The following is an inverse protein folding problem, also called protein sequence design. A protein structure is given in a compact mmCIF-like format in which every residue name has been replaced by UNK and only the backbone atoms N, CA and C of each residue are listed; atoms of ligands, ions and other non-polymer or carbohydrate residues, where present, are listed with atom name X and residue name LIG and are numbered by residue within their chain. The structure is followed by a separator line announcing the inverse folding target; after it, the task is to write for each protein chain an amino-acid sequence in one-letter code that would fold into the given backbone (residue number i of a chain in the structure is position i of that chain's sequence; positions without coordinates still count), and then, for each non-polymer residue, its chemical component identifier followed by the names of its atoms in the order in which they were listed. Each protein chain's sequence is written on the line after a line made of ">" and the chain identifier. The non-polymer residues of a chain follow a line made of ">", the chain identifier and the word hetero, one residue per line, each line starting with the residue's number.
data_IF_054027733708
#
_entry.id   IF_054027733708
#
_cell.length_a   1.000
_cell.length_b   1.000
_cell.length_c   1.000
_cell.angle_alpha   90.00
_cell.angle_beta   90.00
_cell.angle_gamma   90.00
#
_symmetry.space_group_name_H-M   'P 1'
#
loop_
_entity.id
_entity.type
_entity.pdbx_description
1 polymer ?
#
# COMPACT_ATOMS: atom_id res chain seq x y z
N UNK A 1 -24.36 45.03 -43.81
CA UNK A 1 -24.83 43.99 -42.79
C UNK A 1 -25.12 42.54 -43.40
N UNK A 2 -24.11 41.58 -42.81
CA UNK A 2 -24.47 40.36 -42.81
C UNK A 2 -23.47 39.38 -41.92
N UNK A 3 -24.19 39.10 -40.77
CA UNK A 3 -23.61 38.57 -39.34
C UNK A 3 -23.71 36.84 -39.79
N UNK A 4 -22.96 36.26 -39.98
CA UNK A 4 -22.60 34.90 -40.39
C UNK A 4 -22.15 34.63 -39.04
N UNK A 5 -23.18 33.67 -38.08
CA UNK A 5 -23.30 32.97 -37.01
C UNK A 5 -22.41 31.23 -37.33
N UNK A 6 -21.48 30.92 -37.07
CA UNK A 6 -20.40 29.81 -37.01
C UNK A 6 -20.77 29.05 -35.92
N UNK A 7 -21.86 28.26 -35.64
CA UNK A 7 -22.01 27.38 -34.26
C UNK A 7 -21.09 26.09 -34.44
N UNK A 8 -20.22 26.33 -33.27
CA UNK A 8 -18.82 24.59 -33.49
C UNK A 8 -19.85 24.36 -32.38
N UNK A 9 -20.59 22.91 -32.30
CA UNK A 9 -20.97 21.77 -31.62
C UNK A 9 -19.51 20.95 -31.30
N UNK A 10 -19.17 21.19 -30.09
CA UNK A 10 -17.87 20.93 -29.45
C UNK A 10 -18.23 19.27 -29.07
N UNK A 11 -18.69 18.26 -30.14
CA UNK A 11 -18.54 16.60 -29.68
C UNK A 11 -17.46 16.26 -28.79
N UNK A 12 -17.89 16.40 -27.64
CA UNK A 12 -16.82 16.07 -26.39
C UNK A 12 -16.96 14.23 -26.41
N UNK A 13 -16.75 13.66 -27.12
CA UNK A 13 -16.74 11.78 -26.95
C UNK A 13 -16.21 11.14 -25.84
N UNK A 14 -17.14 11.59 -24.32
CA UNK A 14 -16.60 10.30 -23.75
C UNK A 14 -16.07 9.05 -24.07
N UNK A 15 -15.05 8.70 -23.54
CA UNK A 15 -14.62 7.69 -23.38
C UNK A 15 -15.35 6.76 -21.80
N UNK A 16 -15.89 6.04 -22.00
CA UNK A 16 -16.20 5.71 -21.53
C UNK A 16 -15.39 4.25 -20.60
N UNK A 17 -14.64 4.33 -19.53
CA UNK A 17 -13.80 3.39 -19.23
C UNK A 17 -14.12 2.29 -18.71
N UNK A 18 -15.06 1.44 -19.27
CA UNK A 18 -15.44 -0.02 -18.93
C UNK A 18 -14.27 -0.60 -18.30
N UNK A 19 -14.06 -1.21 -17.07
CA UNK A 19 -12.84 -2.34 -16.62
C UNK A 19 -13.67 -3.34 -16.65
N UNK A 20 -12.97 -4.26 -17.02
CA UNK A 20 -13.58 -5.55 -17.14
C UNK A 20 -12.52 -6.46 -15.77
N UNK A 21 -13.43 -7.52 -15.47
CA UNK A 21 -12.94 -7.96 -14.30
C UNK A 21 -12.64 -9.12 -14.77
N UNK A 22 -11.47 -10.27 -14.58
CA UNK A 22 -11.19 -11.68 -15.32
C UNK A 22 -11.17 -12.41 -13.81
N UNK A 23 -12.11 -13.56 -13.26
CA UNK A 23 -12.33 -14.01 -12.16
C UNK A 23 -11.02 -15.20 -12.56
N UNK A 24 -10.48 -15.81 -12.13
CA UNK A 24 -9.08 -16.94 -11.67
C UNK A 24 -10.28 -17.92 -10.96
N UNK A 25 -9.83 -19.51 -11.39
CA UNK A 25 -10.26 -20.45 -10.55
C UNK A 25 -10.15 -20.21 -9.16
N UNK A 26 -8.77 -19.98 -8.98
CA UNK A 26 -8.61 -20.07 -7.25
C UNK A 26 -9.47 -18.67 -6.83
N UNK A 27 -10.31 -18.10 -6.65
CA UNK A 27 -10.77 -16.98 -7.02
C UNK A 27 -10.46 -15.27 -7.36
N UNK A 28 -9.55 -15.47 -7.29
CA UNK A 28 -8.48 -14.26 -7.36
C UNK A 28 -9.14 -13.20 -8.68
N UNK A 29 -9.45 -12.39 -8.49
CA UNK A 29 -9.54 -11.47 -9.76
C UNK A 29 -9.05 -10.11 -10.15
N UNK A 30 -8.72 -10.48 -11.51
CA UNK A 30 -7.60 -9.54 -12.27
C UNK A 30 -9.01 -8.50 -13.07
N UNK A 31 -7.64 -7.18 -12.59
CA UNK A 31 -8.38 -5.94 -13.64
C UNK A 31 -8.33 -5.92 -14.80
N UNK A 32 -9.00 -5.72 -16.54
CA UNK A 32 -8.35 -5.62 -17.26
C UNK A 32 -9.33 -3.85 -17.84
N UNK A 33 -8.18 -3.18 -18.62
CA UNK A 33 -9.22 -2.10 -19.48
C UNK A 33 -9.75 -2.46 -20.12
N UNK A 34 -9.86 -3.38 -21.35
CA UNK A 34 -11.18 -3.91 -22.08
C UNK A 34 -10.69 -5.37 -21.85
N UNK A 35 -11.80 -5.80 -22.55
CA UNK A 35 -12.26 -7.19 -22.93
C UNK A 35 -11.22 -7.87 -23.59
N UNK A 36 -10.64 -8.81 -22.50
CA UNK A 36 -9.87 -10.34 -22.89
C UNK A 36 -10.52 -10.59 -24.03
N UNK A 37 -8.92 -11.05 -25.04
CA UNK A 37 -9.24 -11.99 -25.98
C UNK A 37 -8.65 -13.22 -25.50
N UNK A 38 -9.01 -14.73 -26.10
CA UNK A 38 -8.38 -15.91 -26.03
C UNK A 38 -7.97 -16.08 -27.15
N UNK A 39 -6.36 -16.13 -27.22
CA UNK A 39 -5.85 -16.53 -28.10
C UNK A 39 -5.26 -17.74 -28.14
N UNK A 40 -5.68 -19.24 -28.86
CA UNK A 40 -5.00 -20.28 -28.61
C UNK A 40 -5.71 -20.80 -27.21
N UNK A 41 -4.67 -21.53 -26.10
CA UNK A 41 -4.56 -21.69 -24.90
C UNK A 41 -4.36 -20.40 -23.92
N UNK A 42 -4.56 -19.47 -24.17
CA UNK A 42 -3.68 -18.20 -23.46
C UNK A 42 -5.38 -17.12 -23.62
N UNK A 43 -5.70 -16.63 -22.67
CA UNK A 43 -6.58 -15.11 -22.44
C UNK A 43 -5.57 -13.98 -22.37
N UNK A 44 -5.59 -13.22 -23.14
CA UNK A 44 -4.79 -12.27 -23.61
C UNK A 44 -5.48 -10.93 -23.13
N UNK A 45 -5.15 -9.71 -21.93
CA UNK A 45 -5.65 -8.46 -21.53
C UNK A 45 -5.11 -7.63 -21.32
N UNK A 46 -5.61 -6.56 -21.45
CA UNK A 46 -4.65 -4.83 -21.31
C UNK A 46 -5.09 -4.97 -19.79
N UNK A 47 -4.11 -4.76 -18.31
CA UNK A 47 -3.99 -4.15 -17.41
C UNK A 47 -4.64 -2.53 -17.64
N UNK A 48 -5.40 -2.41 -15.92
CA UNK A 48 -5.76 -0.82 -16.37
C UNK A 48 -4.53 0.20 -16.42
N UNK A 49 -3.39 -0.34 -16.24
CA UNK A 49 -1.86 -0.06 -16.37
C UNK A 49 -1.65 0.43 -18.14
N UNK A 50 -1.95 -0.53 -18.92
CA UNK A 50 -2.09 -0.51 -19.83
C UNK A 50 -1.23 -1.70 -20.28
N UNK A 51 -0.89 -2.41 -19.84
CA UNK A 51 0.53 -3.63 -20.17
C UNK A 51 -0.43 -4.47 -20.38
N UNK A 52 -0.30 -5.16 -21.10
CA UNK A 52 -0.60 -6.62 -21.94
C UNK A 52 -0.17 -7.98 -21.22
N UNK A 53 -1.25 -8.39 -20.24
CA UNK A 53 -1.52 -9.85 -19.65
C UNK A 53 -1.66 -11.14 -20.61
N UNK A 54 -0.68 -12.22 -20.29
CA UNK A 54 -1.37 -13.49 -21.08
C UNK A 54 -1.29 -14.36 -19.83
N UNK A 55 -2.62 -15.07 -19.48
CA UNK A 55 -2.97 -15.68 -18.59
C UNK A 55 -3.35 -17.81 -19.45
N UNK A 56 -3.22 -18.39 -19.08
CA UNK A 56 -3.49 -19.67 -19.55
C UNK A 56 -5.15 -19.83 -19.53
N UNK A 57 -5.80 -20.24 -20.27
CA UNK A 57 -7.38 -19.92 -20.04
C UNK A 57 -7.53 -21.44 -18.97
N UNK A 58 -7.22 -22.40 -18.71
CA UNK A 58 -7.40 -23.26 -17.39
C UNK A 58 -7.28 -22.39 -16.26
N UNK A 59 -6.57 -21.42 -15.88
CA UNK A 59 -6.79 -20.95 -14.79
C UNK A 59 -7.99 -19.86 -15.02
N UNK A 60 -8.73 -19.20 -15.68
CA UNK A 60 -9.41 -18.48 -16.16
C UNK A 60 -10.74 -19.35 -15.68
N UNK A 61 -11.78 -18.67 -14.69
CA UNK A 61 -13.32 -19.13 -14.68
C UNK A 61 -14.06 -18.41 -15.35
N UNK A 62 -14.16 -18.73 -16.72
CA UNK A 62 -14.81 -17.96 -17.80
C UNK A 62 -16.26 -17.49 -17.42
N UNK A 63 -17.19 -18.42 -17.11
CA UNK A 63 -18.18 -18.32 -16.17
C UNK A 63 -18.34 -17.36 -15.40
N UNK A 64 -17.89 -17.20 -14.21
CA UNK A 64 -17.63 -16.76 -13.05
C UNK A 64 -17.41 -15.13 -13.38
N UNK A 65 -16.36 -14.66 -14.51
CA UNK A 65 -15.87 -13.72 -15.17
C UNK A 65 -17.13 -13.25 -16.21
N UNK A 66 -17.73 -14.23 -16.77
CA UNK A 66 -18.72 -13.25 -17.87
C UNK A 66 -20.16 -12.71 -17.04
N UNK A 67 -19.98 -14.13 -15.76
CA UNK A 67 -21.58 -13.65 -14.88
C UNK A 67 -21.34 -12.26 -14.69
N UNK A 68 -19.95 -11.78 -13.52
CA UNK A 68 -19.54 -10.79 -13.14
C UNK A 68 -19.55 -9.39 -14.08
N UNK A 69 -18.88 -10.02 -15.33
CA UNK A 69 -19.09 -8.49 -16.05
C UNK A 69 -20.74 -7.91 -16.67
N UNK A 70 -21.58 -9.25 -17.04
CA UNK A 70 -22.84 -9.11 -17.87
C UNK A 70 -23.76 -8.09 -16.60
N UNK A 71 -23.74 -8.14 -15.46
CA UNK A 71 -24.15 -7.35 -14.40
C UNK A 71 -23.70 -5.91 -14.79
N UNK A 72 -22.84 -5.27 -15.19
CA UNK A 72 -22.81 -3.84 -15.88
C UNK A 72 -22.77 -2.85 -14.50
N UNK A 73 -21.57 -3.46 -13.62
CA UNK A 73 -21.46 -2.28 -12.47
C UNK A 73 -20.38 -1.55 -13.54
N UNK A 74 -20.68 -0.46 -14.44
CA UNK A 74 -20.18 0.70 -14.99
C UNK A 74 -19.06 0.90 -14.12
N UNK A 75 -17.84 1.24 -13.85
CA UNK A 75 -16.55 1.77 -12.99
C UNK A 75 -17.20 2.15 -11.12
N UNK A 76 -17.98 1.61 -11.01
CA UNK A 76 -18.67 1.20 -9.25
C UNK A 76 -18.20 0.31 -8.62
N UNK A 77 -17.12 0.05 -7.80
CA UNK A 77 -16.86 -1.11 -6.83
C UNK A 77 -18.07 -0.81 -6.05
N UNK A 78 -19.14 -2.18 -5.97
CA UNK A 78 -19.46 -2.37 -4.78
C UNK A 78 -18.67 -2.43 -3.86
N UNK A 79 -19.17 -1.33 -2.71
CA UNK A 79 -18.64 -1.36 -1.48
C UNK A 79 -18.56 -3.50 -0.39
N UNK A 80 -19.30 -3.78 -1.25
CA UNK A 80 -20.16 -5.39 -0.46
C UNK A 80 -19.00 -6.54 0.07
N UNK A 81 -17.97 -6.50 -0.91
CA UNK A 81 -16.87 -7.76 -1.21
C UNK A 81 -15.61 -7.74 -0.59
N UNK A 82 -15.47 -7.97 1.35
CA UNK A 82 -14.79 -8.80 2.04
C UNK A 82 -15.73 -9.76 2.60
N UNK A 83 -15.57 -10.84 1.37
CA UNK A 83 -15.53 -11.85 2.40
C UNK A 83 -14.68 -12.48 3.19
N UNK A 84 -14.57 -12.60 4.45
CA UNK A 84 -13.54 -12.87 5.08
C UNK A 84 -13.22 -14.40 4.81
N UNK A 85 -11.21 -14.44 4.32
CA UNK A 85 -10.83 -15.78 4.84
C UNK A 85 -10.45 -15.68 5.83
N UNK A 86 -11.00 -16.39 6.79
CA UNK A 86 -10.13 -16.91 8.01
C UNK A 86 -8.81 -17.38 7.39
N UNK A 87 -7.54 -16.62 7.64
CA UNK A 87 -5.76 -16.69 7.44
C UNK A 87 -5.76 -17.80 8.22
N UNK A 88 -5.57 -18.97 8.12
CA UNK A 88 -4.66 -20.09 9.37
C UNK A 88 -3.25 -19.64 8.87
N UNK A 89 -2.66 -20.00 9.92
CA UNK A 89 -1.22 -19.36 10.33
C UNK A 89 -0.35 -20.40 9.23
N UNK A 90 0.58 -19.83 8.44
CA UNK A 90 1.93 -20.60 7.77
C UNK A 90 2.89 -20.61 8.41
N UNK A 91 3.40 -21.41 8.41
CA UNK A 91 4.73 -21.69 9.72
C UNK A 91 5.94 -21.11 8.71
N UNK A 92 6.00 -19.70 9.18
CA UNK A 92 7.39 -19.18 9.23
C UNK A 92 8.74 -20.04 9.02
N UNK A 93 10.06 -20.00 8.09
CA UNK A 93 11.18 -20.89 7.95
C UNK A 93 11.98 -19.73 9.00
N UNK A 94 12.27 -20.13 10.44
CA UNK A 94 13.80 -19.68 10.76
C UNK A 94 15.49 -19.98 9.87
N UNK A 95 15.82 -18.26 10.22
CA UNK A 95 16.71 -18.43 9.65
C UNK A 95 18.03 -19.08 10.90
N UNK A 96 18.60 -19.94 10.33
CA UNK A 96 19.56 -20.80 11.45
C UNK A 96 20.73 -19.72 11.88
N UNK A 97 20.90 -19.63 13.03
CA UNK A 97 22.02 -18.95 13.67
C UNK A 97 23.58 -19.03 13.06
N UNK A 98 23.63 -19.77 12.38
CA UNK A 98 25.39 -20.31 11.41
C UNK A 98 25.58 -19.35 10.55
N UNK A 99 24.58 -18.33 10.22
CA UNK A 99 24.63 -17.43 9.07
C UNK A 99 25.28 -15.79 9.64
N UNK A 100 25.21 -15.90 11.37
CA UNK A 100 25.33 -14.75 11.55
C UNK A 100 26.49 -14.50 12.06
N UNK A 101 27.35 -15.69 11.99
CA UNK A 101 28.79 -15.85 13.24
C UNK A 101 29.93 -15.92 12.40
N UNK A 102 29.87 -15.22 11.14
CA UNK A 102 31.02 -14.93 10.18
C UNK A 102 31.70 -13.46 10.18
N UNK A 103 31.14 -12.75 11.23
CA UNK A 103 31.63 -11.81 11.26
C UNK A 103 32.01 -10.93 12.26
N UNK A 104 32.34 -11.37 13.39
CA UNK A 104 33.16 -10.60 14.72
C UNK A 104 34.05 -11.93 14.79
N UNK A 105 35.33 -12.00 14.79
CA UNK A 105 36.79 -12.25 15.32
C UNK A 105 37.06 -11.12 16.40
N UNK A 106 37.40 -10.95 17.32
CA UNK A 106 38.65 -10.44 18.64
C UNK A 106 37.32 -10.17 19.07
N UNK A 107 38.16 -10.85 20.77
CA UNK A 107 37.55 -10.54 22.13
C UNK A 107 36.99 -9.67 22.74
N UNK A 108 35.93 -9.45 23.60
CA UNK A 108 35.92 -9.50 25.01
C UNK A 108 34.67 -9.77 25.65
N UNK A 109 34.98 -10.48 26.69
CA UNK A 109 34.17 -11.08 28.20
C UNK A 109 33.14 -9.87 28.44
N UNK A 110 31.54 -10.31 28.01
CA UNK A 110 30.53 -9.50 28.84
C UNK A 110 29.38 -10.53 28.19
N UNK A 111 29.39 -10.35 29.88
CA UNK A 111 27.58 -11.40 30.46
C UNK A 111 27.04 -12.64 30.33
N UNK A 112 25.65 -13.09 30.27
CA UNK A 112 25.35 -13.53 30.19
C UNK A 112 23.97 -12.87 29.90
N UNK A 113 24.19 -12.48 28.08
CA UNK A 113 22.68 -12.33 27.27
C UNK A 113 21.52 -12.74 27.79
N UNK A 114 20.86 -12.11 28.25
CA UNK A 114 19.64 -12.22 28.62
C UNK A 114 19.11 -12.29 27.40
N UNK A 115 18.68 -13.55 26.72
CA UNK A 115 17.71 -13.69 25.80
C UNK A 115 16.20 -12.70 26.00
N UNK A 116 16.43 -11.90 24.92
CA UNK A 116 15.46 -10.86 24.32
C UNK A 116 14.24 -11.94 24.21
N UNK A 117 13.44 -12.15 25.15
CA UNK A 117 11.93 -13.20 24.81
C UNK A 117 11.57 -12.26 23.61
N UNK A 118 10.87 -12.99 22.64
CA UNK A 118 10.44 -11.95 21.32
C UNK A 118 9.21 -11.47 21.80
N UNK A 119 8.76 -10.19 22.68
CA UNK A 119 7.42 -9.51 22.74
C UNK A 119 6.59 -10.24 21.40
N UNK A 120 5.68 -10.57 21.65
CA UNK A 120 4.52 -10.90 20.89
C UNK A 120 4.28 -9.20 19.40
N UNK A 121 4.90 -9.14 19.02
CA UNK A 121 4.45 -7.93 17.71
C UNK A 121 2.90 -7.43 17.79
N UNK A 122 2.41 -6.70 18.54
CA UNK A 122 0.50 -7.09 17.96
C UNK A 122 1.00 -6.19 16.42
N UNK A 123 -0.21 -7.14 15.79
CA UNK A 123 -0.52 -7.50 14.52
C UNK A 123 -0.94 -5.86 13.93
N UNK A 124 -0.12 -5.27 12.87
CA UNK A 124 -0.55 -4.70 12.37
C UNK A 124 -0.98 -4.72 11.34
N UNK A 125 -2.44 -4.18 11.42
CA UNK A 125 -3.20 -4.53 10.54
C UNK A 125 -4.39 -3.65 10.48
N UNK A 126 -5.26 -3.60 9.30
CA UNK A 126 -5.76 -2.23 9.00
C UNK A 126 -7.21 -2.42 9.97
N UNK A 127 -7.45 -1.16 10.39
CA UNK A 127 -8.69 -1.32 11.06
C UNK A 127 -9.90 -0.17 10.96
N UNK A 128 -11.18 -0.41 10.84
CA UNK A 128 -12.26 0.12 10.15
C UNK A 128 -12.46 1.41 10.67
N UNK A 129 -11.59 1.58 12.24
CA UNK A 129 -12.06 2.94 12.57
C UNK A 129 -11.01 3.84 12.28
N UNK A 130 -11.64 5.06 12.05
CA UNK A 130 -10.64 6.27 11.25
C UNK A 130 -10.47 6.73 12.42
N UNK A 131 -8.65 7.21 11.60
CA UNK A 131 -8.64 8.19 13.03
C UNK A 131 -9.17 9.48 13.54
N UNK A 132 -8.36 9.93 14.85
CA UNK A 132 -9.29 10.93 15.52
C UNK A 132 -8.98 12.27 15.07
N UNK A 133 -7.98 12.55 14.40
CA UNK A 133 -7.70 13.75 13.96
C UNK A 133 -7.79 13.49 12.34
N UNK A 134 -8.64 14.19 12.11
CA UNK A 134 -8.92 14.52 10.99
C UNK A 134 -7.96 15.73 9.84
N UNK A 135 -7.19 16.42 10.19
CA UNK A 135 -6.27 16.81 9.83
C UNK A 135 -5.09 16.40 9.69
N UNK A 136 -4.79 16.06 10.52
CA UNK A 136 -3.76 14.28 10.35
C UNK A 136 -3.92 13.35 9.06
N UNK A 137 -4.82 13.09 9.47
CA UNK A 137 -5.69 12.19 8.57
C UNK A 137 -5.12 12.52 6.89
N UNK A 138 -5.93 13.84 6.68
CA UNK A 138 -6.28 14.44 5.84
C UNK A 138 -4.39 15.26 5.04
N UNK A 139 -3.30 15.04 5.96
CA UNK A 139 -2.06 15.89 5.79
C UNK A 139 -1.34 14.66 5.61
N UNK A 140 -1.74 13.45 5.96
CA UNK A 140 -0.74 12.46 5.39
C UNK A 140 -1.53 11.89 4.06
N UNK A 141 -2.78 11.72 3.69
CA UNK A 141 -3.36 11.62 2.53
C UNK A 141 -2.95 12.37 1.20
N UNK A 142 -2.92 13.89 1.81
CA UNK A 142 -2.30 15.17 0.45
C UNK A 142 -0.37 14.32 0.57
N UNK A 143 0.28 14.19 1.88
CA UNK A 143 1.32 14.00 1.48
C UNK A 143 1.92 12.52 0.35
N UNK A 144 1.10 11.61 0.61
CA UNK A 144 1.48 10.62 -0.11
C UNK A 144 0.75 10.76 -1.59
N UNK A 145 -0.31 11.62 -1.65
CA UNK A 145 -0.95 12.23 -2.83
C UNK A 145 0.14 12.76 -3.82
N UNK A 146 0.85 14.15 -3.27
CA UNK A 146 2.31 14.50 -3.67
C UNK A 146 3.49 14.04 -4.11
N UNK A 147 3.62 12.83 -3.82
CA UNK A 147 4.50 11.85 -4.03
C UNK A 147 4.14 10.91 -5.61
N UNK A 148 2.84 10.98 -5.67
CA UNK A 148 1.92 10.30 -6.85
C UNK A 148 1.79 8.61 -6.20
N UNK A 149 1.35 8.58 -4.83
CA UNK A 149 1.23 7.22 -4.03
C UNK A 149 -0.88 7.21 -4.07
N UNK A 150 -1.17 6.82 -4.60
CA UNK A 150 -2.92 7.25 -4.66
C UNK A 150 -3.66 5.69 -4.21
N UNK A 151 -2.50 4.21 -4.12
CA UNK A 151 -3.04 3.04 -3.56
C UNK A 151 -2.48 2.91 -2.10
N UNK A 152 -3.51 3.70 -1.47
CA UNK A 152 -3.05 3.90 0.21
C UNK A 152 -4.64 3.75 0.80
N UNK A 153 -4.67 3.36 2.35
CA UNK A 153 -5.57 3.25 2.98
C UNK A 153 -5.60 3.99 4.42
N UNK A 154 -5.87 4.85 5.51
CA UNK A 154 -5.63 5.17 6.47
C UNK A 154 -6.68 4.49 6.90
N UNK A 155 -6.36 4.83 8.59
CA UNK A 155 -6.88 4.32 9.85
C UNK A 155 -6.26 4.67 10.90
N UNK A 156 -6.94 4.27 12.39
CA UNK A 156 -6.71 4.23 13.53
C UNK A 156 -5.43 2.97 13.77
N UNK A 157 -5.11 3.12 14.17
CA UNK A 157 -3.22 2.22 14.64
C UNK A 157 -3.85 0.54 15.65
N UNK A 158 -2.90 0.64 16.25
CA UNK A 158 -3.09 -0.63 16.72
C UNK A 158 -3.74 0.02 18.69
N UNK A 159 -3.10 1.31 18.62
CA UNK A 159 -3.31 2.13 19.73
C UNK A 159 -4.21 3.35 19.15
N UNK A 160 -4.99 4.31 19.90
CA UNK A 160 -6.15 5.16 19.37
C UNK A 160 -5.13 6.67 19.25
N UNK A 161 -3.67 6.59 19.69
CA UNK A 161 -2.95 7.64 19.01
C UNK A 161 -2.08 7.20 18.00
N UNK A 162 -1.91 6.16 17.85
CA UNK A 162 -1.58 5.41 16.55
C UNK A 162 -2.16 6.20 15.17
N UNK A 163 -1.56 6.36 14.00
CA UNK A 163 -1.86 6.08 12.96
C UNK A 163 -1.88 4.96 12.08
N UNK A 164 -3.03 4.74 11.54
CA UNK A 164 -2.22 3.61 10.48
C UNK A 164 -2.08 3.99 8.87
N UNK A 165 -1.40 3.50 8.33
CA UNK A 165 -1.01 3.77 7.06
C UNK A 165 -1.01 2.56 5.68
N UNK A 166 -2.08 2.23 5.28
CA UNK A 166 -1.51 0.84 4.02
C UNK A 166 -1.31 1.41 2.84
N UNK A 167 -0.27 1.03 2.25
CA UNK A 167 0.33 1.65 1.00
C UNK A 167 0.64 0.27 0.02
N UNK A 168 0.06 0.32 -1.32
CA UNK A 168 0.53 -0.35 -1.86
C UNK A 168 1.85 0.10 -2.95
N UNK A 169 2.93 -1.29 -3.28
CA UNK A 169 4.26 -0.02 -3.82
C UNK A 169 4.63 -1.48 -4.69
N UNK A 170 5.31 -0.68 -6.10
CA UNK A 170 5.76 -2.17 -6.86
C UNK A 170 7.40 -1.85 -7.30
N UNK A 171 7.82 -2.52 -6.22
CA UNK A 171 8.98 -2.64 -6.15
C UNK A 171 9.60 -1.81 -4.95
N UNK A 172 11.25 -2.09 -5.41
CA UNK A 172 12.12 -0.88 -4.32
C UNK A 172 11.79 0.31 -4.54
N UNK A 173 11.94 0.76 -5.70
CA UNK A 173 11.68 2.38 -6.24
C UNK A 173 10.61 3.22 -5.18
N UNK A 174 9.32 2.67 -5.01
CA UNK A 174 8.50 2.58 -4.63
C UNK A 174 8.23 2.37 -3.09
N UNK A 175 8.92 1.56 -2.40
CA UNK A 175 9.20 1.70 -1.13
C UNK A 175 10.07 2.34 -0.91
N UNK A 176 11.22 3.08 -1.52
CA UNK A 176 11.84 4.17 -0.87
C UNK A 176 11.27 5.59 -1.01
N UNK A 177 10.27 5.73 -2.04
CA UNK A 177 9.45 7.17 -2.18
C UNK A 177 8.41 6.54 -1.14
N UNK A 178 7.58 5.35 -0.65
CA UNK A 178 6.59 5.98 0.57
C UNK A 178 7.10 5.98 1.55
N UNK A 179 8.14 5.17 1.85
CA UNK A 179 9.08 5.89 3.25
C UNK A 179 8.99 7.03 3.18
N UNK A 180 10.08 7.71 2.25
CA UNK A 180 10.44 9.39 2.57
C UNK A 180 8.85 9.96 2.31
N UNK A 181 8.14 9.97 1.41
CA UNK A 181 6.73 10.91 1.60
C UNK A 181 6.29 10.55 2.81
N UNK A 182 6.11 9.44 3.58
CA UNK A 182 5.59 9.47 4.97
C UNK A 182 6.20 10.03 6.06
N UNK A 183 7.58 10.10 6.00
CA UNK A 183 8.28 10.53 7.27
C UNK A 183 8.70 11.71 6.72
N UNK A 184 8.36 12.62 5.67
CA UNK A 184 8.86 13.72 5.21
C UNK A 184 7.60 14.51 5.45
N UNK A 185 6.15 13.78 5.28
CA UNK A 185 4.83 14.38 5.72
C UNK A 185 4.65 14.49 7.23
N UNK A 186 5.00 13.12 8.25
CA UNK A 186 5.15 13.15 9.59
C UNK A 186 6.44 14.47 9.96
N UNK A 187 7.18 14.53 9.41
CA UNK A 187 8.21 15.50 9.85
C UNK A 187 7.83 17.17 9.90
N UNK A 188 7.39 16.86 8.77
CA UNK A 188 6.31 19.08 8.25
C UNK A 188 5.02 18.93 9.19
N UNK A 189 4.27 18.03 9.72
CA UNK A 189 3.27 18.15 10.68
C UNK A 189 3.67 18.04 11.89
N UNK A 190 4.43 17.37 12.76
CA UNK A 190 5.47 17.97 13.99
C UNK A 190 5.98 19.40 13.70
N UNK A 191 6.61 19.66 12.76
CA UNK A 191 6.90 20.86 12.85
C UNK A 191 6.08 22.09 12.95
N UNK A 192 4.65 21.97 12.18
CA UNK A 192 4.02 22.83 11.82
C UNK A 192 2.88 22.62 13.62
N UNK A 193 2.54 21.72 13.87
CA UNK A 193 1.66 22.08 15.18
C UNK A 193 2.81 22.03 16.31
N UNK A 194 4.04 22.37 16.25
CA UNK A 194 4.91 23.14 17.05
C UNK A 194 4.62 24.61 17.02
N UNK A 195 4.29 25.10 15.98
CA UNK A 195 3.72 26.55 16.03
C UNK A 195 2.59 26.63 16.20
N UNK A 196 1.89 25.91 16.03
CA UNK A 196 0.19 26.23 16.09
C UNK A 196 -0.25 25.36 17.88
N UNK A 197 -0.07 26.21 18.36
CA UNK A 197 -0.54 25.46 20.21
C UNK A 197 -2.21 25.19 20.07
N UNK A 198 -2.68 24.79 19.56
CA UNK A 198 -4.07 24.45 18.69
C UNK A 198 -4.66 22.70 19.02
N UNK A 199 -4.42 21.98 19.73
CA UNK A 199 -5.43 20.43 19.93
C UNK A 199 -5.02 19.88 19.11
N UNK A 200 -4.50 19.71 18.13
CA UNK A 200 -4.04 18.59 16.80
C UNK A 200 -3.22 17.64 18.07
N UNK A 201 -3.53 16.47 18.12
CA UNK A 201 -2.71 16.11 18.86
C UNK A 201 -1.62 14.65 17.78
N UNK A 202 -0.08 15.44 17.41
CA UNK A 202 0.82 14.86 16.84
C UNK A 202 0.29 12.69 16.93
N UNK A 203 0.68 12.05 16.11
CA UNK A 203 0.02 10.76 16.40
C UNK A 203 1.40 10.67 17.24
N UNK A 204 1.07 9.93 18.14
CA UNK A 204 2.81 9.35 19.27
C UNK A 204 3.36 8.04 17.78
N UNK A 205 3.02 7.56 17.31
CA UNK A 205 3.58 7.04 16.11
C UNK A 205 2.66 6.78 15.02
N UNK A 206 3.21 6.32 14.05
CA UNK A 206 2.71 6.05 12.40
C UNK A 206 3.04 4.91 12.24
N UNK A 207 1.90 3.37 12.36
CA UNK A 207 2.04 2.47 11.58
C UNK A 207 2.13 2.16 10.35
N UNK A 208 2.94 1.40 9.52
CA UNK A 208 3.07 1.61 8.01
C UNK A 208 3.31 -0.01 7.79
N UNK A 209 2.06 -0.28 6.71
CA UNK A 209 2.14 -1.87 6.12
C UNK A 209 1.69 -1.40 4.56
N UNK A 210 3.11 -1.87 3.90
CA UNK A 210 3.59 -1.84 3.03
C UNK A 210 3.32 -2.99 2.23
N UNK A 211 2.15 -3.10 1.29
CA UNK A 211 1.65 -4.35 0.01
C UNK A 211 2.76 -4.25 -1.03
N UNK A 212 2.95 -5.55 -1.90
CA UNK A 212 3.18 -5.56 -2.70
C UNK A 212 2.05 -5.62 -4.24
N UNK A 213 2.25 -5.72 -5.23
CA UNK A 213 1.33 -5.46 -6.64
C UNK A 213 0.75 -7.17 -6.05
N UNK A 214 0.71 -8.33 -5.23
CA UNK A 214 0.40 -9.63 -5.45
C UNK A 214 -0.69 -9.40 -3.61
N UNK A 215 -0.31 -8.01 -3.22
CA UNK A 215 -1.06 -7.81 -2.00
C UNK A 215 -0.70 -8.85 -0.64
N UNK A 216 1.04 -8.92 -0.98
CA UNK A 216 1.65 -9.61 -0.16
C UNK A 216 1.99 -8.57 0.67
N UNK A 217 2.60 -8.54 2.16
CA UNK A 217 3.42 -7.62 2.98
C UNK A 217 4.94 -7.69 2.09
N UNK A 218 5.43 -6.34 2.20
CA UNK A 218 6.63 -6.09 1.80
C UNK A 218 7.01 -4.93 2.70
N UNK A 219 6.46 -4.76 3.82
CA UNK A 219 7.77 -4.35 5.14
C UNK A 219 6.29 -4.14 6.01
N UNK A 220 6.54 -3.93 7.24
CA UNK A 220 5.97 -3.55 7.84
C UNK A 220 6.95 -2.12 9.20
N UNK A 221 6.39 -0.88 9.41
CA UNK A 221 6.74 -0.14 10.45
C UNK A 221 6.10 0.53 11.47
N UNK A 222 6.53 0.73 12.57
CA UNK A 222 6.37 1.19 13.33
C UNK A 222 7.29 2.43 13.45
N UNK A 223 6.71 3.98 13.19
CA UNK A 223 7.81 5.33 12.82
C UNK A 223 7.55 6.07 14.21
N UNK A 224 8.55 6.41 14.83
CA UNK A 224 8.24 7.59 16.07
C UNK A 224 8.37 8.97 14.86
N UNK A 225 8.05 10.35 15.54
CA UNK A 225 8.64 11.51 15.18
C UNK A 225 9.74 11.61 15.00
N UNK A 226 10.75 11.18 15.81
CA UNK A 226 12.67 11.67 15.71
C UNK A 226 12.87 10.01 14.77
N UNK A 227 12.34 9.49 14.21
CA UNK A 227 12.67 8.41 13.51
C UNK A 227 12.09 9.28 12.11
N UNK A 228 11.17 9.93 11.64
CA UNK A 228 10.51 10.72 10.62
C UNK A 228 11.29 11.60 10.45
N UNK A 229 11.89 12.01 11.33
CA UNK A 229 13.20 13.22 11.31
C UNK A 229 14.40 12.95 10.82
N UNK A 230 14.64 12.04 11.19
CA UNK A 230 16.36 11.13 10.68
C UNK A 230 16.16 11.05 9.34
N UNK A 231 14.97 10.35 8.63
CA UNK A 231 14.77 10.21 7.28
C UNK A 231 14.27 11.46 6.41
N UNK A 232 13.77 12.07 6.85
CA UNK A 232 12.96 13.63 6.25
C UNK A 232 14.39 14.36 6.11
N UNK A 233 15.17 14.74 6.91
CA UNK A 233 16.40 15.40 6.52
C UNK A 233 17.63 14.72 6.05
N UNK A 234 17.65 12.96 6.05
CA UNK A 234 19.01 12.95 4.82
C UNK A 234 19.59 12.28 5.61
N UNK A 235 19.78 12.05 7.04
CA UNK A 235 20.80 11.44 7.92
C UNK A 235 20.71 10.06 7.82
N UNK A 236 19.98 9.91 7.27
CA UNK A 236 19.48 7.87 6.97
C UNK A 236 19.11 8.07 5.70
N UNK A 237 19.90 7.29 4.57
CA UNK A 237 19.24 6.90 3.18
C UNK A 237 17.49 6.14 3.69
N UNK A 238 16.71 6.35 2.51
CA UNK A 238 15.92 5.54 2.68
C UNK A 238 15.79 3.81 2.51
N UNK A 239 16.98 3.50 2.20
CA UNK A 239 17.68 1.89 2.07
C UNK A 239 17.71 1.79 3.65
N UNK A 240 18.86 1.90 4.31
CA UNK A 240 19.12 2.05 5.69
C UNK A 240 18.77 2.23 6.62
N UNK A 241 17.39 3.12 6.60
CA UNK A 241 16.03 3.07 7.00
C UNK A 241 15.36 2.10 6.47
N UNK A 242 15.28 1.28 5.59
CA UNK A 242 13.93 0.47 5.72
C UNK A 242 14.80 -0.94 6.63
N UNK A 243 16.02 -1.38 6.12
CA UNK A 243 16.77 -2.09 6.77
C UNK A 243 16.93 -2.17 8.71
N UNK A 244 16.73 -0.95 9.13
CA UNK A 244 16.99 -0.69 10.53
C UNK A 244 15.64 -1.03 11.12
N UNK A 245 14.35 -0.13 10.16
CA UNK A 245 13.57 0.10 11.11
C UNK A 245 11.70 -0.76 10.92
N UNK A 246 12.26 -1.97 9.45
CA UNK A 246 11.48 -3.48 8.96
C UNK A 246 11.54 -4.23 10.24
N UNK A 247 10.10 -4.41 10.62
CA UNK A 247 9.28 -4.99 11.22
C UNK A 247 9.05 -7.15 10.60
N UNK A 248 9.80 -7.69 10.91
CA UNK A 248 9.26 -8.79 10.31
C UNK A 248 8.39 -9.65 11.42
#
# INVERSE_FOLDING_TARGET
>A
MKRALALVVLCVSTWSYAAYVLILKDGTRQIAKEKYRIKGKNVEFVTTTGTLRSIPLVLVDLKATEELNARDFGSAMPLDWVDGNEVLPTPTPTPSVAQMVGHLRSGEVAGPVQSVQPTPTPIVAFREAKYPDQRVDQAFQQGLESYHLYLYRTSQGTQRTYLFLEVQVNGQKEVSRALQAITTTYHVIAQGLQKDDQAARLPERVEILLLNEAGKEAGVFRISPADAEELATGKVTPEAFFVQKVIF
#
